data_IF_030024267572
#
_entry.id   IF_030024267572
#
_cell.length_a   1.000
_cell.length_b   1.000
_cell.length_c   1.000
_cell.angle_alpha   90.00
_cell.angle_beta   90.00
_cell.angle_gamma   90.00
#
_symmetry.space_group_name_H-M   'P 1'
#
loop_
_entity.id
_entity.type
_entity.pdbx_description
1 polymer ?
#
# COMPACT_ATOMS: atom_id res chain seq x y z
N UNK A 1 3.55 -18.92 -50.94
CA UNK A 1 3.91 -17.57 -50.42
C UNK A 1 2.57 -16.78 -49.07
N UNK A 2 3.55 -17.14 -48.15
CA UNK A 2 2.42 -16.69 -46.82
C UNK A 2 3.06 -15.83 -46.32
N UNK A 3 2.45 -14.92 -45.82
CA UNK A 3 2.97 -14.03 -45.26
C UNK A 3 2.79 -13.83 -43.64
N UNK A 4 3.70 -14.14 -42.63
CA UNK A 4 3.83 -14.25 -41.55
C UNK A 4 3.44 -12.58 -40.86
N UNK A 5 2.82 -12.25 -40.39
CA UNK A 5 2.29 -10.86 -38.98
C UNK A 5 3.10 -10.79 -38.41
N UNK A 6 4.14 -10.19 -37.42
CA UNK A 6 4.75 -10.08 -36.55
C UNK A 6 3.55 -9.93 -35.29
N UNK A 7 3.67 -10.41 -34.36
CA UNK A 7 2.89 -10.47 -33.11
C UNK A 7 4.34 -9.56 -31.83
N UNK A 8 3.87 -8.33 -31.88
CA UNK A 8 4.94 -7.55 -30.76
C UNK A 8 4.51 -6.82 -29.93
N UNK A 9 3.15 -6.78 -29.24
CA UNK A 9 2.94 -6.06 -28.30
C UNK A 9 3.27 -6.34 -26.71
N UNK A 10 3.83 -7.18 -26.51
CA UNK A 10 4.37 -7.68 -24.75
C UNK A 10 5.87 -7.25 -24.32
N UNK A 11 6.63 -7.22 -25.32
CA UNK A 11 8.19 -6.60 -24.63
C UNK A 11 8.51 -5.18 -24.95
N UNK A 12 7.73 -4.18 -25.43
CA UNK A 12 7.94 -3.05 -25.14
C UNK A 12 7.06 -2.49 -23.72
N UNK A 13 6.30 -2.87 -22.95
CA UNK A 13 5.37 -2.57 -21.93
C UNK A 13 6.56 -3.42 -20.39
N UNK A 14 6.97 -4.65 -21.15
CA UNK A 14 8.02 -4.89 -19.86
C UNK A 14 9.31 -4.42 -19.96
N UNK A 15 9.73 -3.73 -20.95
CA UNK A 15 10.88 -2.87 -20.84
C UNK A 15 10.53 -1.92 -19.62
N UNK A 16 9.82 -0.98 -20.03
CA UNK A 16 9.46 -0.04 -19.14
C UNK A 16 9.44 -0.19 -17.76
N UNK A 17 9.08 -1.14 -16.79
CA UNK A 17 8.83 -1.66 -16.12
C UNK A 17 9.93 -1.81 -14.94
N UNK A 18 10.94 -2.82 -15.64
CA UNK A 18 12.27 -3.14 -15.48
C UNK A 18 13.38 -1.50 -15.57
N UNK A 19 12.63 -0.50 -16.11
CA UNK A 19 13.21 0.42 -16.14
C UNK A 19 12.77 1.65 -15.25
N UNK A 20 11.55 1.33 -14.87
CA UNK A 20 11.29 2.29 -13.58
C UNK A 20 11.86 1.49 -12.32
N UNK A 21 11.81 0.80 -11.98
CA UNK A 21 12.92 0.01 -10.97
C UNK A 21 14.19 0.34 -11.19
N UNK A 22 14.89 0.07 -12.52
CA UNK A 22 16.17 0.29 -12.22
C UNK A 22 16.75 1.74 -12.28
N UNK A 23 15.86 2.54 -13.17
CA UNK A 23 16.48 4.04 -13.69
C UNK A 23 16.29 4.71 -12.42
N UNK A 24 14.87 4.03 -11.69
CA UNK A 24 14.79 4.69 -10.14
C UNK A 24 16.29 4.67 -9.08
N UNK A 25 17.04 3.37 -9.44
CA UNK A 25 18.40 3.28 -8.75
C UNK A 25 19.48 4.55 -9.20
N UNK A 26 19.46 5.04 -10.88
CA UNK A 26 20.66 5.62 -11.55
C UNK A 26 20.32 7.10 -11.24
N UNK A 27 19.70 7.40 -10.84
CA UNK A 27 19.48 8.97 -10.51
C UNK A 27 20.90 9.23 -9.96
N UNK A 28 22.11 8.92 -9.95
CA UNK A 28 23.74 9.46 -9.28
C UNK A 28 23.97 10.77 -9.63
N UNK A 29 23.77 11.46 -10.43
CA UNK A 29 24.71 12.24 -11.19
C UNK A 29 23.60 13.97 -10.59
N UNK A 30 22.13 13.71 -10.33
CA UNK A 30 21.91 14.97 -9.84
C UNK A 30 22.04 14.80 -8.37
N UNK A 31 22.20 13.94 -7.83
CA UNK A 31 22.23 13.43 -5.98
C UNK A 31 23.38 13.45 -5.67
N UNK A 32 24.28 13.38 -6.91
CA UNK A 32 25.74 13.73 -6.27
C UNK A 32 26.27 15.07 -5.74
N UNK A 33 25.85 16.34 -6.74
CA UNK A 33 25.94 17.72 -7.00
C UNK A 33 25.03 18.34 -5.52
N UNK A 34 24.22 17.93 -5.26
CA UNK A 34 23.58 18.30 -3.72
C UNK A 34 23.86 17.59 -3.03
N UNK A 35 24.65 16.20 -2.71
CA UNK A 35 24.97 15.35 -1.84
C UNK A 35 26.88 15.93 -1.35
N UNK A 36 27.17 16.95 -2.82
CA UNK A 36 28.50 17.65 -2.26
C UNK A 36 28.48 18.64 -1.91
N UNK A 37 26.90 19.71 -1.86
CA UNK A 37 26.79 21.18 -1.60
C UNK A 37 26.56 20.65 0.17
N UNK A 38 26.28 19.96 0.44
CA UNK A 38 26.02 19.03 2.17
C UNK A 38 26.99 18.68 2.84
N UNK A 39 27.87 18.26 1.95
CA UNK A 39 29.42 17.75 2.66
C UNK A 39 30.00 18.54 3.53
N UNK A 40 30.24 20.39 2.77
CA UNK A 40 31.22 21.33 3.62
C UNK A 40 29.94 21.79 5.05
N UNK A 41 29.13 20.84 5.54
CA UNK A 41 28.46 20.99 7.26
C UNK A 41 28.04 22.75 6.72
N UNK A 42 27.31 23.17 6.04
CA UNK A 42 26.88 24.65 5.76
C UNK A 42 25.49 24.43 5.91
N UNK A 43 24.73 23.84 6.35
CA UNK A 43 23.40 23.63 5.88
C UNK A 43 22.50 22.92 6.97
N UNK A 44 21.45 22.88 7.63
CA UNK A 44 21.14 22.27 9.14
C UNK A 44 19.43 22.65 8.41
N UNK A 45 18.84 21.48 9.14
CA UNK A 45 16.92 21.53 9.05
C UNK A 45 16.16 22.46 10.35
N UNK A 46 15.69 23.36 9.97
CA UNK A 46 14.80 24.12 10.62
C UNK A 46 13.47 23.82 10.63
N UNK A 47 12.85 23.73 11.89
CA UNK A 47 11.41 23.54 11.75
C UNK A 47 10.40 24.47 11.68
N UNK A 48 9.82 24.40 10.31
CA UNK A 48 8.29 24.78 10.03
C UNK A 48 7.26 24.81 9.92
N UNK A 49 6.29 25.25 10.06
CA UNK A 49 4.44 25.17 10.85
C UNK A 49 3.88 24.54 9.55
N UNK A 50 4.47 24.72 8.44
CA UNK A 50 3.92 24.33 7.08
C UNK A 50 4.57 23.16 6.17
N UNK A 51 5.64 23.45 6.41
CA UNK A 51 6.35 22.36 5.27
C UNK A 51 7.07 21.11 6.48
N UNK A 52 7.19 21.50 8.06
CA UNK A 52 7.41 20.49 8.81
C UNK A 52 8.93 20.64 9.02
N UNK A 53 9.85 20.82 8.10
CA UNK A 53 11.22 21.23 8.17
C UNK A 53 11.47 22.26 6.43
N UNK A 54 12.30 23.22 7.20
CA UNK A 54 13.08 23.79 5.89
C UNK A 54 14.36 23.72 5.67
N UNK A 55 15.44 23.51 4.85
CA UNK A 55 17.12 24.19 4.82
C UNK A 55 17.02 25.18 5.43
N UNK A 56 18.32 25.60 6.11
CA UNK A 56 18.88 26.47 6.27
C UNK A 56 20.63 26.36 6.51
N UNK A 57 20.67 27.48 5.73
CA UNK A 57 22.45 27.50 5.53
C UNK A 57 22.84 28.27 6.65
N UNK A 58 24.06 27.66 7.58
CA UNK A 58 24.45 28.54 8.55
C UNK A 58 25.70 29.73 8.18
N UNK A 59 25.18 30.84 8.44
CA UNK A 59 25.97 32.30 8.30
C UNK A 59 26.75 32.46 9.35
N UNK A 60 26.55 32.13 10.75
CA UNK A 60 27.78 32.30 12.01
C UNK A 60 27.33 31.44 12.51
N UNK A 61 28.29 31.39 13.41
CA UNK A 61 28.24 30.05 14.76
C UNK A 61 29.91 28.95 14.39
N UNK A 62 30.32 28.83 15.78
CA UNK A 62 31.37 28.03 15.73
C UNK A 62 30.81 26.48 15.90
N UNK A 63 31.48 25.41 15.61
CA UNK A 63 31.33 24.12 15.54
C UNK A 63 31.04 23.87 17.46
N UNK A 64 31.10 24.72 18.06
CA UNK A 64 30.99 24.23 19.81
C UNK A 64 30.44 25.05 20.19
N UNK A 65 29.35 25.99 19.35
CA UNK A 65 28.07 26.26 20.13
C UNK A 65 26.72 25.93 20.01
N UNK A 66 25.55 25.43 20.94
CA UNK A 66 24.81 24.71 21.08
C UNK A 66 23.99 25.12 19.67
N UNK A 67 23.98 26.43 19.53
CA UNK A 67 22.78 27.51 18.53
C UNK A 67 23.64 28.21 17.49
N UNK A 68 23.42 28.27 16.45
CA UNK A 68 23.52 28.78 14.91
C UNK A 68 22.71 29.39 14.42
N UNK A 69 23.47 30.41 13.86
CA UNK A 69 22.84 31.31 13.11
C UNK A 69 22.61 31.17 11.79
N UNK A 70 20.92 30.95 10.95
CA UNK A 70 20.90 30.15 10.11
C UNK A 70 19.62 31.01 9.04
N UNK A 71 20.38 31.17 7.79
CA UNK A 71 19.49 32.04 6.40
C UNK A 71 19.03 30.57 5.82
N UNK A 72 17.58 31.35 6.02
CA UNK A 72 16.72 30.95 5.24
C UNK A 72 16.54 31.41 3.85
N UNK A 73 16.10 30.35 3.02
CA UNK A 73 15.53 30.51 1.30
C UNK A 73 14.75 32.12 1.33
N UNK A 74 14.07 32.42 2.19
CA UNK A 74 13.31 33.77 2.24
C UNK A 74 13.91 35.30 3.12
N UNK A 75 15.22 34.49 3.13
CA UNK A 75 16.49 35.89 3.54
C UNK A 75 16.00 35.89 5.09
N UNK A 76 15.80 35.65 5.79
CA UNK A 76 15.00 35.51 6.88
C UNK A 76 16.02 34.40 8.00
N UNK A 77 16.59 35.35 8.89
CA UNK A 77 17.99 35.12 10.08
C UNK A 77 17.19 34.01 11.17
N UNK A 78 17.54 33.12 11.62
CA UNK A 78 17.23 32.40 12.54
C UNK A 78 18.27 31.52 13.16
N UNK A 79 17.79 31.72 15.06
CA UNK A 79 18.70 30.72 15.96
C UNK A 79 18.18 29.60 15.87
N UNK A 80 18.72 28.20 15.44
CA UNK A 80 18.72 27.06 16.40
C UNK A 80 19.89 26.17 16.14
N UNK A 81 19.15 25.16 16.72
CA UNK A 81 20.21 24.35 17.66
C UNK A 81 20.94 23.16 16.26
N UNK A 82 22.15 22.68 16.02
CA UNK A 82 23.26 21.92 15.22
C UNK A 82 22.28 21.23 14.62
N UNK A 83 21.35 20.87 13.61
CA UNK A 83 21.06 19.02 13.33
C UNK A 83 21.63 19.38 12.27
N UNK A 84 22.66 18.66 11.43
CA UNK A 84 23.59 18.61 10.60
C UNK A 84 22.86 16.98 9.80
N UNK A 85 22.87 17.63 8.64
CA UNK A 85 22.11 16.63 7.53
C UNK A 85 23.41 15.84 6.03
N UNK A 86 23.40 14.15 5.92
CA UNK A 86 23.91 14.12 5.01
C UNK A 86 22.96 14.20 3.83
N UNK A 87 23.52 14.37 2.72
CA UNK A 87 22.77 14.18 1.37
C UNK A 87 21.55 12.98 1.26
N UNK A 88 20.40 13.11 0.24
CA UNK A 88 19.30 12.48 0.27
C UNK A 88 19.37 11.39 -0.42
N UNK A 89 18.38 10.41 -0.78
CA UNK A 89 17.40 9.38 -1.15
C UNK A 89 18.28 8.04 -1.11
N UNK A 90 18.68 7.51 0.08
CA UNK A 90 19.22 6.61 0.71
C UNK A 90 18.10 5.12 0.62
N UNK A 91 17.95 4.59 -0.05
CA UNK A 91 17.15 3.32 -0.07
C UNK A 91 17.23 2.54 1.62
N UNK A 92 17.80 2.71 2.74
CA UNK A 92 17.26 2.32 3.84
C UNK A 92 17.86 3.55 5.11
N UNK A 93 17.07 4.16 5.58
CA UNK A 93 17.15 5.36 6.71
C UNK A 93 17.99 5.24 7.67
N UNK A 94 18.45 3.80 7.81
CA UNK A 94 19.66 3.25 8.98
C UNK A 94 21.27 3.90 8.22
N UNK A 95 20.93 4.35 6.85
CA UNK A 95 22.67 4.40 6.16
C UNK A 95 22.63 6.12 6.31
N UNK A 96 21.38 7.25 7.07
CA UNK A 96 21.78 8.43 7.03
C UNK A 96 22.96 8.40 8.28
N UNK A 97 23.76 9.10 7.33
CA UNK A 97 24.93 9.82 8.88
C UNK A 97 24.48 10.25 10.13
N UNK A 98 23.39 10.81 9.77
CA UNK A 98 22.78 11.82 10.94
C UNK A 98 21.64 11.29 10.72
N UNK A 99 20.65 10.13 11.77
CA UNK A 99 19.72 9.70 12.29
C UNK A 99 18.84 10.89 13.01
N UNK A 100 18.33 11.62 12.28
CA UNK A 100 16.63 12.84 12.57
C UNK A 100 15.87 12.77 12.54
N UNK A 101 15.11 12.95 12.62
CA UNK A 101 13.89 13.50 11.72
C UNK A 101 13.93 13.99 11.02
N UNK A 102 14.21 15.28 10.72
CA UNK A 102 14.19 16.09 9.82
C UNK A 102 14.91 15.19 8.54
N UNK A 103 16.04 14.64 8.77
CA UNK A 103 16.57 13.61 7.33
C UNK A 103 15.62 12.88 7.36
N UNK A 104 14.98 11.83 8.07
CA UNK A 104 13.82 10.76 7.49
C UNK A 104 13.27 11.21 6.89
N UNK A 105 12.21 12.62 7.49
CA UNK A 105 11.25 12.60 6.41
C UNK A 105 11.76 13.43 5.14
N UNK A 106 12.90 14.52 5.03
CA UNK A 106 13.00 14.24 3.69
C UNK A 106 13.89 13.65 3.21
N UNK A 107 14.39 12.27 3.31
CA UNK A 107 14.52 11.07 2.61
C UNK A 107 13.12 11.00 1.90
N UNK A 108 12.42 10.50 2.85
CA UNK A 108 11.17 9.80 2.43
C UNK A 108 10.55 11.16 1.35
N UNK A 109 10.57 12.01 1.74
CA UNK A 109 9.67 13.18 0.80
C UNK A 109 10.76 13.18 -0.64
N UNK A 110 12.22 13.16 -1.04
CA UNK A 110 12.43 12.85 -1.40
C UNK A 110 12.49 11.82 -2.51
N UNK A 111 12.23 10.62 -1.63
CA UNK A 111 11.86 9.40 -2.69
C UNK A 111 10.08 9.06 -3.09
N UNK A 112 9.36 9.71 -2.29
CA UNK A 112 7.92 9.82 -2.77
C UNK A 112 8.09 11.02 -3.87
N UNK A 113 8.98 11.94 -4.00
CA UNK A 113 8.80 12.58 -5.39
C UNK A 113 9.34 12.08 -6.70
N UNK A 114 10.53 11.16 -6.28
CA UNK A 114 10.95 10.72 -7.26
C UNK A 114 10.10 8.92 -7.51
N UNK A 115 8.70 8.90 -7.29
CA UNK A 115 7.82 8.05 -6.94
C UNK A 115 8.38 6.18 -6.57
N UNK A 116 9.98 6.73 -5.94
CA UNK A 116 9.73 5.85 -4.89
C UNK A 116 9.03 5.93 -3.46
N UNK A 117 7.71 4.53 -3.25
CA UNK A 117 7.13 4.79 -2.23
C UNK A 117 7.90 4.20 -1.07
N UNK A 118 8.73 3.05 -1.36
CA UNK A 118 9.11 2.41 -0.45
C UNK A 118 10.69 2.86 -0.37
N UNK A 119 10.67 2.25 1.31
CA UNK A 119 12.21 2.65 2.40
C UNK A 119 12.42 1.70 3.57
N UNK A 120 13.73 1.28 3.02
CA UNK A 120 13.80 0.48 4.27
C UNK A 120 14.17 1.31 5.58
N UNK A 121 13.65 1.00 7.05
CA UNK A 121 13.88 1.47 8.36
C UNK A 121 14.74 0.56 9.43
N UNK A 122 15.91 -0.28 8.93
CA UNK A 122 16.38 -0.68 9.42
C UNK A 122 15.78 -2.40 9.52
N UNK A 123 14.72 -2.58 10.42
CA UNK A 123 14.01 -4.06 10.12
C UNK A 123 12.47 -3.59 9.39
N UNK A 124 12.05 -2.33 9.29
CA UNK A 124 10.96 -2.09 9.04
C UNK A 124 11.01 -1.46 7.29
N UNK A 125 9.92 -1.82 7.05
CA UNK A 125 9.79 -1.22 5.47
C UNK A 125 8.61 0.09 5.62
N UNK A 126 8.85 1.16 5.41
CA UNK A 126 8.24 2.31 5.33
C UNK A 126 7.79 2.41 3.98
N UNK A 127 6.43 2.58 3.69
CA UNK A 127 5.51 2.96 2.43
C UNK A 127 4.80 4.18 2.91
N UNK A 128 4.94 4.92 1.56
CA UNK A 128 4.29 6.34 1.29
C UNK A 128 2.82 5.58 0.54
N UNK A 129 1.55 5.97 1.01
CA UNK A 129 0.65 5.91 -0.32
C UNK A 129 0.74 6.82 -1.42
N UNK A 130 0.89 6.24 -2.47
CA UNK A 130 1.10 7.42 -3.92
C UNK A 130 0.20 8.05 -4.06
N UNK A 131 -1.26 7.90 -3.53
CA UNK A 131 -2.35 7.75 -4.29
C UNK A 131 -2.95 7.61 -5.85
N UNK A 132 -1.78 7.27 -6.61
CA UNK A 132 -2.10 6.93 -7.87
C UNK A 132 -1.08 4.98 -8.27
N UNK A 133 -1.30 4.98 -9.40
CA UNK A 133 -1.17 4.03 -10.09
C UNK A 133 0.22 3.87 -10.68
N UNK A 134 1.02 2.81 -10.07
CA UNK A 134 2.48 2.80 -10.21
C UNK A 134 3.31 1.93 -10.40
N UNK A 135 3.24 1.49 -12.05
CA UNK A 135 4.07 0.48 -12.99
C UNK A 135 4.83 -0.93 -11.80
N UNK A 136 4.17 -0.96 -11.00
CA UNK A 136 6.13 -1.74 -9.83
C UNK A 136 5.34 -3.20 -9.30
N UNK A 137 3.83 -3.49 -9.67
CA UNK A 137 3.17 -4.81 -9.10
C UNK A 137 3.03 -5.98 -10.43
N UNK A 138 4.24 -5.73 -11.22
CA UNK A 138 3.52 -6.80 -12.72
C UNK A 138 4.24 -8.38 -12.28
N UNK A 139 3.73 -9.05 -12.80
CA UNK A 139 3.93 -10.69 -12.84
C UNK A 139 5.94 -10.47 -12.71
N UNK A 140 6.64 -9.91 -13.66
CA UNK A 140 8.03 -9.42 -14.09
C UNK A 140 8.79 -9.33 -13.04
N UNK A 141 8.13 -8.27 -11.74
CA UNK A 141 8.52 -7.64 -10.64
C UNK A 141 8.22 -8.71 -10.05
N UNK A 142 7.62 -9.69 -9.44
CA UNK A 142 6.97 -10.79 -9.08
C UNK A 142 8.45 -12.00 -9.38
N UNK A 143 8.93 -12.09 -10.73
CA UNK A 143 10.14 -13.28 -11.10
C UNK A 143 11.21 -12.23 -10.55
N UNK A 144 11.26 -10.84 -10.53
CA UNK A 144 12.73 -10.10 -10.33
C UNK A 144 13.33 -10.04 -9.21
N UNK A 145 12.22 -9.77 -7.89
CA UNK A 145 12.11 -10.42 -6.85
C UNK A 145 12.44 -11.81 -6.06
N UNK A 146 11.88 -12.83 -7.22
CA UNK A 146 11.98 -14.06 -6.30
C UNK A 146 13.33 -14.57 -6.12
N UNK A 147 13.77 -15.10 -4.92
CA UNK A 147 15.34 -15.51 -4.30
C UNK A 147 16.21 -14.41 -4.22
N UNK A 148 15.83 -13.31 -4.13
CA UNK A 148 16.40 -11.91 -3.96
C UNK A 148 16.85 -11.55 -2.39
N UNK A 149 18.08 -11.87 -2.29
CA UNK A 149 18.56 -11.36 -1.02
C UNK A 149 18.02 -9.33 -0.65
N UNK A 150 18.01 -9.02 0.91
CA UNK A 150 17.45 -7.58 0.80
C UNK A 150 19.14 -7.22 0.50
N UNK A 151 18.55 -5.99 0.25
CA UNK A 151 19.83 -4.91 -0.61
C UNK A 151 20.70 -5.53 -1.76
N UNK A 152 20.21 -6.25 -2.51
CA UNK A 152 20.18 -6.78 -3.89
C UNK A 152 19.16 -6.02 -4.92
N UNK A 153 18.47 -5.41 -4.44
CA UNK A 153 17.65 -5.06 -5.10
C UNK A 153 16.81 -3.90 -4.27
N UNK A 154 16.11 -2.52 -5.07
CA UNK A 154 15.49 -1.52 -4.17
C UNK A 154 14.61 -2.09 -2.98
N UNK A 155 14.38 -1.29 -2.44
CA UNK A 155 13.02 -1.60 -0.93
C UNK A 155 11.84 -1.73 -2.13
N UNK A 156 11.36 -2.76 -1.73
CA UNK A 156 10.18 -3.17 -2.30
C UNK A 156 9.13 -4.25 -1.35
N UNK A 157 7.82 -4.16 -0.91
CA UNK A 157 6.54 -5.46 -0.72
C UNK A 157 7.36 -6.58 -0.78
N UNK A 158 7.86 -6.74 -1.97
CA UNK A 158 7.57 -8.03 -2.45
C UNK A 158 9.28 -8.61 -1.77
N UNK A 159 10.14 -8.12 -1.61
CA UNK A 159 11.50 -8.17 -0.75
C UNK A 159 10.88 -8.88 0.31
N UNK A 160 10.15 -8.07 1.23
CA UNK A 160 9.44 -8.33 2.56
C UNK A 160 9.12 -9.65 2.69
N UNK A 161 7.67 -10.07 1.60
CA UNK A 161 7.43 -11.14 1.51
C UNK A 161 8.10 -12.46 0.90
N UNK A 162 9.14 -12.52 0.15
CA UNK A 162 10.40 -13.33 -0.37
C UNK A 162 11.09 -13.56 1.48
N UNK A 163 11.84 -12.77 1.64
CA UNK A 163 12.37 -13.00 2.53
C UNK A 163 11.56 -13.58 4.10
N UNK A 164 10.35 -13.50 4.30
CA UNK A 164 9.67 -13.82 5.63
C UNK A 164 9.21 -15.30 4.35
N UNK A 165 9.03 -15.53 3.71
CA UNK A 165 8.44 -17.09 3.17
C UNK A 165 10.14 -18.16 3.09
N UNK A 166 10.75 -17.36 2.94
CA UNK A 166 12.29 -18.14 3.18
C UNK A 166 12.90 -18.49 4.28
N UNK A 167 12.37 -17.17 4.85
CA UNK A 167 13.09 -17.58 6.59
C UNK A 167 11.86 -18.74 7.23
N UNK A 168 10.75 -18.65 7.11
CA UNK A 168 9.49 -19.97 7.02
C UNK A 168 10.29 -21.26 6.78
N UNK A 169 11.02 -21.57 5.27
CA UNK A 169 10.88 -22.31 4.94
C UNK A 169 12.61 -23.16 5.52
N UNK A 170 13.03 -22.28 6.12
CA UNK A 170 14.80 -22.34 6.15
C UNK A 170 14.44 -22.87 7.81
N UNK A 171 13.98 -21.92 8.65
CA UNK A 171 13.59 -22.16 9.83
C UNK A 171 12.76 -22.78 10.48
N UNK A 172 11.82 -23.50 9.48
CA UNK A 172 10.63 -24.26 10.04
C UNK A 172 10.12 -23.50 11.24
N UNK A 173 10.07 -22.13 10.97
CA UNK A 173 9.15 -21.38 12.24
C UNK A 173 7.89 -20.06 11.66
N UNK A 174 6.95 -20.02 12.17
CA UNK A 174 5.99 -19.79 11.18
C UNK A 174 6.62 -18.07 11.32
N UNK A 175 5.99 -17.31 10.50
CA UNK A 175 6.32 -15.95 10.07
C UNK A 175 5.45 -14.97 10.12
N UNK A 176 4.98 -13.60 10.81
CA UNK A 176 4.30 -12.50 10.33
C UNK A 176 4.22 -11.47 9.89
N UNK A 177 4.22 -10.81 9.08
CA UNK A 177 3.94 -9.53 8.20
C UNK A 177 2.68 -8.61 8.88
N UNK A 178 3.08 -7.77 9.56
CA UNK A 178 2.17 -6.74 10.45
C UNK A 178 2.27 -5.40 9.31
N UNK A 179 1.06 -5.25 9.06
CA UNK A 179 1.04 -3.77 8.26
C UNK A 179 0.02 -2.84 9.16
N UNK A 180 0.94 -1.89 9.20
CA UNK A 180 0.33 -0.78 10.35
C UNK A 180 -0.09 0.37 9.65
N UNK A 181 -0.51 1.75 10.11
CA UNK A 181 -0.65 2.63 9.50
C UNK A 181 -1.88 3.15 9.91
N UNK A 182 -2.52 4.36 9.77
CA UNK A 182 -3.46 5.33 9.90
C UNK A 182 -4.65 5.02 8.93
N UNK A 183 -5.95 4.99 9.09
CA UNK A 183 -6.75 4.76 7.95
C UNK A 183 -6.41 5.45 7.06
N UNK A 184 -6.27 4.61 5.72
CA UNK A 184 -5.99 5.32 4.00
C UNK A 184 -4.68 5.19 4.33
N UNK A 185 -3.75 4.61 4.81
CA UNK A 185 -2.45 4.47 4.30
C UNK A 185 -1.98 3.73 3.36
N UNK A 186 -3.16 2.45 3.04
CA UNK A 186 -2.57 1.73 2.30
C UNK A 186 -2.49 0.41 2.63
N UNK A 187 -2.89 0.23 3.95
CA UNK A 187 -3.03 -1.20 4.47
C UNK A 187 -2.96 -2.43 3.60
N UNK A 188 -4.30 -2.43 3.11
CA UNK A 188 -5.22 -3.51 2.39
C UNK A 188 -4.84 -3.59 1.38
N UNK A 189 -4.19 -2.73 0.60
CA UNK A 189 -3.34 -2.90 -1.04
C UNK A 189 -2.24 -3.61 -0.55
N UNK A 190 -1.32 -3.13 0.63
CA UNK A 190 0.01 -3.56 0.69
C UNK A 190 -0.63 -5.54 0.93
N UNK A 191 -1.53 -5.87 1.66
CA UNK A 191 -1.68 -7.03 1.87
C UNK A 191 -2.13 -7.84 1.10
N UNK A 192 -2.70 -7.34 0.15
CA UNK A 192 -3.13 -7.88 -1.72
C UNK A 192 -1.57 -8.13 -2.25
N UNK A 193 -1.02 -6.97 -2.08
CA UNK A 193 0.64 -7.45 -2.43
C UNK A 193 1.02 -8.44 -1.94
N UNK A 194 1.44 -8.38 -1.11
CA UNK A 194 2.05 -9.70 -0.19
C UNK A 194 1.27 -11.06 -0.33
N UNK A 195 -0.12 -11.20 -0.53
CA UNK A 195 -0.94 -12.43 -1.10
C UNK A 195 -0.23 -12.54 -2.52
N UNK A 196 -1.06 -11.56 -3.40
CA UNK A 196 -0.31 -12.22 -4.31
C UNK A 196 1.09 -12.63 -5.06
N UNK A 197 2.31 -12.13 -3.77
CA UNK A 197 3.66 -12.30 -4.52
C UNK A 197 3.97 -13.97 -3.63
N UNK A 198 2.97 -14.34 -2.77
CA UNK A 198 2.91 -15.35 -2.01
C UNK A 198 2.51 -16.80 -3.03
N UNK A 199 1.41 -16.23 -3.14
CA UNK A 199 0.76 -17.51 -4.34
C UNK A 199 1.14 -17.54 -5.18
N UNK A 200 1.92 -16.29 -6.08
CA UNK A 200 2.82 -16.84 -7.48
C UNK A 200 4.00 -17.02 -6.88
N UNK A 201 4.59 -17.04 -6.02
CA UNK A 201 6.19 -18.08 -5.49
C UNK A 201 5.68 -19.18 -5.44
N UNK A 202 4.39 -19.62 -4.20
CA UNK A 202 4.41 -21.13 -4.01
C UNK A 202 3.24 -21.96 -4.61
N UNK A 203 2.79 -21.52 -5.35
CA UNK A 203 1.60 -22.29 -6.23
C UNK A 203 2.44 -23.09 -7.21
N UNK A 204 2.44 -24.50 -7.35
CA UNK A 204 2.54 -25.17 -8.43
C UNK A 204 1.50 -25.20 -9.09
N UNK A 205 1.94 -24.99 -10.88
CA UNK A 205 1.06 -24.01 -11.84
C UNK A 205 -0.37 -24.77 -12.01
N UNK A 206 -0.36 -25.40 -11.24
CA UNK A 206 -1.95 -26.20 -11.20
C UNK A 206 -2.66 -25.70 -10.02
N UNK A 207 -2.27 -24.76 -9.33
CA UNK A 207 -2.72 -23.63 -7.90
C UNK A 207 -3.17 -22.31 -8.38
N UNK A 208 -4.20 -22.16 -9.44
CA UNK A 208 -4.59 -20.91 -10.07
C UNK A 208 -5.95 -21.02 -9.28
N UNK A 209 -6.72 -21.90 -8.67
CA UNK A 209 -7.83 -21.77 -7.76
C UNK A 209 -7.45 -21.15 -6.43
N UNK A 210 -6.78 -21.69 -5.65
CA UNK A 210 -6.84 -20.62 -4.33
C UNK A 210 -6.26 -19.58 -4.04
N UNK A 211 -5.19 -19.07 -4.84
CA UNK A 211 -4.63 -17.66 -4.83
C UNK A 211 -6.67 -16.69 -5.46
N UNK A 212 -6.97 -17.07 -6.70
CA UNK A 212 -8.23 -16.62 -6.83
C UNK A 212 -8.92 -16.64 -5.90
N UNK A 213 -9.29 -17.69 -4.67
CA UNK A 213 -10.13 -17.41 -3.62
C UNK A 213 -9.83 -16.98 -2.86
N UNK A 214 -8.45 -16.67 -2.23
CA UNK A 214 -8.55 -15.67 -0.98
C UNK A 214 -8.57 -13.99 -1.80
N UNK A 215 -8.72 -14.11 -3.01
CA UNK A 215 -8.41 -12.63 -3.65
C UNK A 215 -9.48 -12.40 -3.94
N UNK A 216 -10.40 -13.52 -4.46
CA UNK A 216 -12.35 -13.57 -4.27
C UNK A 216 -12.96 -13.33 -3.31
N UNK A 217 -12.19 -13.59 -1.85
CA UNK A 217 -12.85 -13.15 -0.78
C UNK A 217 -12.70 -11.94 -0.60
N UNK A 218 -12.07 -11.08 -1.19
CA UNK A 218 -11.87 -9.65 -0.58
C UNK A 218 -12.99 -8.90 -0.72
N UNK A 219 -13.47 -8.84 -2.16
CA UNK A 219 -14.58 -8.37 -2.58
C UNK A 219 -15.93 -8.18 -1.67
N UNK A 220 -16.16 -9.89 -1.37
CA UNK A 220 -17.16 -10.19 -0.17
C UNK A 220 -16.91 -9.56 0.80
N UNK A 221 -15.74 -9.42 1.71
CA UNK A 221 -15.28 -8.86 2.48
C UNK A 221 -15.55 -7.19 2.76
N UNK A 222 -15.16 -6.61 1.83
CA UNK A 222 -15.39 -5.49 1.64
C UNK A 222 -16.86 -4.50 1.62
N UNK A 223 -17.77 -5.79 0.49
CA UNK A 223 -19.07 -5.34 0.53
C UNK A 223 -19.51 -5.08 1.55
N UNK A 224 -19.77 -6.04 2.97
CA UNK A 224 -20.15 -6.53 4.37
C UNK A 224 -19.17 -5.76 5.39
N UNK A 225 -18.21 -5.23 4.81
CA UNK A 225 -17.24 -5.08 6.29
C UNK A 225 -16.44 -3.83 6.06
N UNK A 226 -16.48 -3.37 4.63
CA UNK A 226 -16.12 -1.44 4.87
C UNK A 226 -16.89 -0.29 4.35
N UNK A 227 -16.46 0.30 4.45
CA UNK A 227 -17.95 1.58 3.93
C UNK A 227 -16.76 3.08 4.08
N UNK A 228 -17.64 4.02 3.43
CA UNK A 228 -17.03 5.60 3.06
C UNK A 228 -17.10 6.06 4.78
N UNK A 229 -15.99 6.53 5.18
CA UNK A 229 -15.39 7.67 6.15
C UNK A 229 -14.82 8.89 5.40
N UNK A 230 -15.22 10.14 6.31
CA UNK A 230 -14.54 11.29 6.06
C UNK A 230 -13.19 10.87 5.67
N UNK A 231 -11.94 10.24 6.11
CA UNK A 231 -11.23 9.86 5.45
C UNK A 231 -10.83 9.13 4.32
N UNK A 232 -11.51 8.30 4.06
CA UNK A 232 -11.36 7.05 3.03
C UNK A 232 -12.66 6.67 2.51
N UNK A 233 -12.72 6.69 0.96
CA UNK A 233 -13.90 6.29 0.40
C UNK A 233 -14.08 5.09 0.40
N UNK A 234 -13.51 3.79 0.60
CA UNK A 234 -13.33 2.40 1.19
C UNK A 234 -12.97 1.85 2.40
N UNK A 235 -12.72 2.25 3.57
CA UNK A 235 -12.54 2.04 4.78
C UNK A 235 -12.81 0.97 5.31
N UNK A 236 -12.13 -0.02 5.67
CA UNK A 236 -12.02 -1.63 6.69
C UNK A 236 -12.63 -1.31 7.76
N UNK A 237 -13.67 -1.10 8.48
CA UNK A 237 -14.44 -1.32 9.67
C UNK A 237 -14.66 -2.55 10.99
N UNK A 238 -13.16 -3.32 10.35
CA UNK A 238 -12.94 -4.75 11.01
C UNK A 238 -11.18 -4.91 10.51
N UNK A 239 -10.56 -5.28 11.47
CA UNK A 239 -9.06 -6.19 11.71
C UNK A 239 -8.87 -7.11 10.64
N UNK A 240 -8.67 -7.77 9.72
CA UNK A 240 -7.97 -8.92 9.17
C UNK A 240 -6.86 -10.00 9.65
N UNK A 241 -6.90 -10.82 9.83
CA UNK A 241 -5.56 -11.75 9.91
C UNK A 241 -5.83 -12.55 8.86
N UNK A 242 -5.13 -12.87 8.19
CA UNK A 242 -5.26 -14.08 7.14
C UNK A 242 -3.84 -14.78 7.28
N UNK A 243 -4.41 -16.33 7.58
CA UNK A 243 -2.94 -17.09 7.72
C UNK A 243 -2.96 -17.76 6.15
N UNK A 244 -1.81 -18.26 6.15
CA UNK A 244 -1.85 -18.86 4.27
C UNK A 244 -0.81 -20.10 5.06
N UNK A 245 -1.33 -21.20 5.12
CA UNK A 245 -0.36 -22.36 5.08
C UNK A 245 0.27 -23.05 4.42
N UNK A 246 1.29 -23.09 4.49
CA UNK A 246 2.46 -24.24 3.29
C UNK A 246 2.82 -25.17 3.62
N UNK A 247 2.91 -26.28 3.08
CA UNK A 247 3.28 -28.01 2.89
C UNK A 247 5.15 -27.45 2.82
N UNK A 248 5.70 -28.81 3.48
CA UNK A 248 6.94 -28.65 3.86
C UNK A 248 7.44 -28.77 2.50
N UNK A 249 7.22 -28.69 1.46
CA UNK A 249 7.64 -28.54 -0.03
C UNK A 249 7.94 -26.78 -0.31
N UNK A 250 7.10 -25.91 0.54
CA UNK A 250 6.76 -25.14 0.00
C UNK A 250 5.70 -24.31 -0.62
N UNK A 251 5.05 -25.08 -1.26
CA UNK A 251 2.93 -25.10 -2.07
C UNK A 251 2.68 -25.04 -0.85
N UNK A 252 1.80 -23.91 -1.19
CA UNK A 252 0.60 -23.19 -0.32
C UNK A 252 -0.57 -24.15 -0.45
N UNK A 253 -1.20 -25.21 0.66
CA UNK A 253 -1.87 -25.96 1.06
C UNK A 253 -3.48 -25.40 1.60
N UNK A 254 -3.51 -24.08 2.09
CA UNK A 254 -4.23 -23.77 2.75
C UNK A 254 -4.88 -22.08 3.07
N UNK A 255 -5.10 -21.71 3.49
CA UNK A 255 -5.57 -20.00 4.06
C UNK A 255 -6.89 -20.38 4.86
N UNK A 256 -6.51 -19.36 5.92
CA UNK A 256 -8.20 -18.77 6.51
C UNK A 256 -7.99 -17.54 7.28
N UNK A 257 -9.22 -16.69 7.21
CA UNK A 257 -9.48 -15.70 7.52
C UNK A 257 -9.85 -15.25 8.44
N UNK A 258 -9.28 -14.80 9.47
CA UNK A 258 -9.80 -14.41 11.14
C UNK A 258 -10.14 -13.05 11.28
N UNK A 259 -11.49 -12.50 11.43
CA UNK A 259 -11.93 -11.31 11.32
C UNK A 259 -12.04 -11.19 12.97
N UNK A 260 -11.31 -9.32 13.34
CA UNK A 260 -11.66 -9.04 14.76
C UNK A 260 -12.41 -7.49 14.49
N UNK A 261 -12.62 -7.22 16.02
CA UNK A 261 -13.22 -5.80 16.14
C UNK A 261 -13.98 -5.04 14.85
N UNK A 262 -14.80 -5.50 14.54
CA UNK A 262 -15.74 -5.09 13.16
C UNK A 262 -17.04 -4.19 14.23
N UNK A 263 -17.02 -3.22 13.53
CA UNK A 263 -17.81 -1.67 14.15
C UNK A 263 -18.99 -2.05 13.96
N UNK A 264 -19.91 -2.84 14.72
CA UNK A 264 -21.27 -3.19 14.82
C UNK A 264 -22.04 -2.12 15.08
N UNK A 265 -21.62 -1.27 15.59
CA UNK A 265 -22.46 0.41 16.25
C UNK A 265 -22.67 1.19 14.45
N UNK A 266 -22.18 0.92 13.33
CA UNK A 266 -22.19 1.53 11.97
C UNK A 266 -23.79 1.02 11.65
N UNK A 267 -23.96 -0.45 11.84
CA UNK A 267 -25.61 -0.60 11.27
C UNK A 267 -26.18 0.09 11.51
N UNK A 268 -26.72 0.57 12.49
CA UNK A 268 -27.66 1.86 13.01
C UNK A 268 -27.15 3.02 13.52
N UNK A 269 -25.84 3.73 13.62
CA UNK A 269 -25.76 4.97 13.58
C UNK A 269 -24.38 4.97 12.54
N UNK A 270 -24.30 6.04 11.70
CA UNK A 270 -23.41 6.50 11.19
C UNK A 270 -23.17 8.17 11.42
N UNK A 271 -22.12 8.61 11.30
CA UNK A 271 -21.16 10.00 11.30
C UNK A 271 -21.83 10.91 10.13
N UNK A 272 -22.03 12.48 10.64
CA UNK A 272 -22.09 12.79 9.19
C UNK A 272 -21.59 12.52 8.51
N UNK A 273 -21.93 12.58 7.40
CA UNK A 273 -21.15 12.11 5.44
C UNK A 273 -20.30 11.00 5.79
N UNK A 274 -20.73 10.30 6.66
CA UNK A 274 -20.43 8.98 6.64
C UNK A 274 -21.22 7.78 5.57
N UNK A 275 -20.99 6.78 5.03
CA UNK A 275 -21.97 5.31 4.94
C UNK A 275 -21.92 4.51 5.99
N UNK A 276 -23.32 3.70 5.84
CA UNK A 276 -23.44 2.18 6.35
C UNK A 276 -22.28 1.30 5.81
N UNK A 277 -22.27 -0.09 5.73
CA UNK A 277 -21.43 -1.01 5.06
C UNK A 277 -21.61 -1.17 3.62
N UNK A 278 -21.02 -0.94 2.71
CA UNK A 278 -20.96 -0.60 0.69
C UNK A 278 -22.32 -1.77 0.54
N UNK A 279 -22.68 -2.78 1.24
CA UNK A 279 -23.45 -3.85 0.81
C UNK A 279 -25.29 -3.83 0.47
N UNK A 280 -25.67 -2.48 1.81
CA UNK A 280 -26.64 -2.01 2.22
C UNK A 280 -27.48 -1.29 0.78
N UNK A 281 -26.16 -0.77 -0.01
CA UNK A 281 -26.32 0.35 -0.78
C UNK A 281 -26.01 -0.28 -1.98
N UNK A 282 -25.06 -1.38 -2.46
CA UNK A 282 -25.34 -2.64 -3.55
C UNK A 282 -26.15 -3.41 -3.75
N UNK A 283 -27.20 -3.83 -2.27
CA UNK A 283 -28.49 -4.47 -2.65
C UNK A 283 -29.64 -3.32 -3.06
N UNK A 284 -29.64 -2.22 -2.49
CA UNK A 284 -30.64 -0.95 -3.41
C UNK A 284 -30.29 -0.94 -4.53
N UNK A 285 -29.54 -1.00 -5.11
CA UNK A 285 -28.95 -1.14 -6.63
C UNK A 285 -29.18 -2.10 -7.49
N UNK A 286 -29.63 -3.10 -7.01
CA UNK A 286 -29.99 -4.40 -7.64
C UNK A 286 -31.34 -4.08 -8.29
N UNK A 287 -31.42 -5.30 -9.50
CA UNK A 287 -32.62 -5.12 -10.16
C UNK A 287 -33.75 -5.43 -9.65
N UNK A 288 -35.31 -5.77 -9.95
CA UNK A 288 -36.31 -5.44 -9.68
C UNK A 288 -36.63 -6.66 -8.98
N UNK A 289 -35.57 -7.65 -9.48
CA UNK A 289 -36.48 -9.23 -9.10
C UNK A 289 -36.14 -9.56 -7.63
N UNK A 290 -34.24 -8.89 -7.86
CA UNK A 290 -33.70 -9.22 -6.65
C UNK A 290 -34.38 -8.37 -5.16
N UNK A 291 -34.44 -7.02 -5.61
CA UNK A 291 -35.22 -6.34 -4.56
C UNK A 291 -36.67 -7.16 -4.07
N UNK A 292 -37.50 -7.67 -4.93
CA UNK A 292 -38.81 -8.35 -4.71
C UNK A 292 -38.46 -9.32 -4.16
N UNK A 293 -37.37 -10.19 -4.23
CA UNK A 293 -37.56 -11.51 -3.57
C UNK A 293 -36.95 -11.15 -2.17
N UNK A 294 -36.43 -9.96 -1.66
CA UNK A 294 -35.62 -9.67 -0.43
C UNK A 294 -36.64 -8.43 0.23
N UNK A 295 -37.61 -8.16 -0.16
CA UNK A 295 -38.73 -7.21 -0.15
C UNK A 295 -38.05 -5.85 0.68
N UNK A 296 -36.94 -5.47 -0.35
CA UNK A 296 -36.31 -4.41 -1.13
C UNK A 296 -37.39 -3.05 -1.44
N UNK A 297 -38.26 -2.84 -0.93
CA UNK A 297 -39.34 -1.75 -1.27
C UNK A 297 -38.47 0.11 -1.14
N UNK A 298 -39.08 0.79 -2.01
CA UNK A 298 -38.79 2.28 -1.92
C UNK A 298 -37.43 2.66 -1.97
N UNK A 299 -36.44 3.62 -1.64
CA UNK A 299 -35.54 4.26 -1.57
C UNK A 299 -34.86 4.84 -0.57
N UNK A 300 -33.45 4.73 -0.31
CA UNK A 300 -32.83 5.01 0.59
C UNK A 300 -33.23 5.64 2.11
N UNK A 301 -34.16 6.67 1.72
CA UNK A 301 -34.68 7.53 2.74
C UNK A 301 -35.61 6.85 3.61
N UNK A 302 -35.95 5.73 3.17
CA UNK A 302 -37.13 5.09 3.82
C UNK A 302 -36.52 4.03 4.74
N UNK A 303 -35.41 3.74 4.67
CA UNK A 303 -34.80 2.82 5.51
C UNK A 303 -34.00 3.80 7.12
N UNK A 304 -34.54 3.55 8.06
CA UNK A 304 -34.12 4.20 9.25
C UNK A 304 -32.34 3.75 9.19
N UNK A 305 -32.34 2.87 9.21
CA UNK A 305 -30.87 2.87 9.09
C UNK A 305 -29.43 3.37 8.42
N UNK A 306 -30.54 4.13 7.32
CA UNK A 306 -29.42 4.72 6.12
C UNK A 306 -30.01 6.19 5.89
N UNK A 307 -31.01 6.51 6.06
CA UNK A 307 -31.90 7.54 5.56
C UNK A 307 -30.61 8.72 6.35
N UNK A 308 -29.81 8.77 7.02
CA UNK A 308 -29.07 9.99 7.67
C UNK A 308 -27.71 9.56 6.94
N UNK A 309 -27.14 8.66 6.21
CA UNK A 309 -26.09 8.60 5.65
C UNK A 309 -25.89 9.13 4.18
N UNK A 310 -24.62 9.34 4.22
CA UNK A 310 -24.08 9.67 2.60
C UNK A 310 -24.69 8.78 1.34
N UNK A 311 -25.43 8.86 0.54
CA UNK A 311 -26.34 8.23 -0.79
C UNK A 311 -25.23 7.73 -1.63
N UNK A 312 -24.20 8.64 -2.40
CA UNK A 312 -23.00 8.36 -2.93
C UNK A 312 -21.55 8.71 -2.93
N UNK A 313 -20.79 7.74 -3.37
CA UNK A 313 -19.58 7.75 -3.42
C UNK A 313 -18.79 8.23 -4.79
N UNK A 314 -18.56 9.57 -5.23
CA UNK A 314 -18.22 9.79 -5.88
C UNK A 314 -16.61 8.77 -6.66
N UNK A 315 -17.60 8.29 -7.90
CA UNK A 315 -16.30 7.07 -8.62
C UNK A 315 -17.03 6.06 -8.72
N UNK A 316 -17.80 5.47 -7.93
CA UNK A 316 -18.33 4.36 -7.06
C UNK A 316 -19.60 4.00 -8.03
N UNK A 317 -19.65 2.72 -8.87
CA UNK A 317 -21.28 2.49 -8.76
C UNK A 317 -21.66 1.37 -8.21
N UNK A 318 -22.29 1.56 -7.36
CA UNK A 318 -22.75 0.43 -6.09
C UNK A 318 -23.20 -0.70 -6.89
N UNK A 319 -24.29 -0.75 -8.32
CA UNK A 319 -24.99 -1.59 -9.39
C UNK A 319 -23.53 -2.52 -9.68
N UNK A 320 -22.64 -2.24 -10.04
CA UNK A 320 -21.60 -3.25 -10.25
C UNK A 320 -20.70 -3.46 -9.65
N UNK A 321 -20.51 -2.82 -8.35
CA UNK A 321 -20.15 -3.38 -7.29
C UNK A 321 -20.44 -4.30 -7.10
N UNK A 322 -22.28 -3.97 -7.09
CA UNK A 322 -22.94 -5.60 -6.50
C UNK A 322 -22.82 -6.95 -7.21
N UNK A 323 -22.58 -6.12 -8.61
CA UNK A 323 -22.49 -7.87 -9.70
C UNK A 323 -20.84 -8.77 -9.41
N UNK A 324 -20.30 -7.71 -8.87
CA UNK A 324 -18.46 -8.02 -8.53
C UNK A 324 -18.58 -9.11 -7.36
N UNK A 325 -19.69 -8.49 -6.23
CA UNK A 325 -19.62 -9.44 -5.22
C UNK A 325 -20.25 -10.37 -5.97
N UNK A 326 -21.54 -10.35 -6.02
CA UNK A 326 -22.39 -11.64 -6.39
C UNK A 326 -21.55 -12.71 -6.95
N UNK A 327 -20.59 -12.28 -8.37
CA UNK A 327 -19.76 -13.16 -9.05
C UNK A 327 -18.86 -13.63 -7.99
N UNK A 328 -17.82 -13.06 -7.24
CA UNK A 328 -17.31 -13.73 -6.10
C UNK A 328 -17.83 -14.40 -5.19
N UNK A 329 -19.03 -14.08 -4.66
CA UNK A 329 -19.68 -14.81 -3.69
C UNK A 329 -20.36 -16.39 -4.31
N UNK A 330 -20.37 -16.13 -5.43
CA UNK A 330 -20.57 -17.16 -6.49
C UNK A 330 -19.33 -18.49 -6.53
N UNK A 331 -18.10 -17.78 -6.97
CA UNK A 331 -17.17 -18.77 -7.16
C UNK A 331 -16.41 -19.00 -5.42
N UNK A 332 -16.95 -18.53 -4.54
CA UNK A 332 -16.21 -18.67 -3.29
C UNK A 332 -17.13 -19.49 -2.59
N UNK A 333 -18.46 -19.45 -2.37
CA UNK A 333 -19.26 -20.04 -2.02
C UNK A 333 -20.32 -21.24 -2.40
N UNK A 334 -20.51 -21.13 -4.24
CA UNK A 334 -21.56 -21.85 -4.69
C UNK A 334 -20.56 -23.26 -5.57
N UNK A 335 -19.64 -24.23 -4.45
CA UNK A 335 -19.64 -25.42 -5.70
C UNK A 335 -20.99 -25.55 -6.36
N UNK A 336 -21.54 -26.32 -7.63
CA UNK A 336 -22.23 -26.42 -8.56
C UNK A 336 -22.92 -27.38 -7.88
N UNK A 337 -22.04 -28.21 -6.49
CA UNK A 337 -23.11 -29.58 -6.00
C UNK A 337 -22.98 -29.20 -4.38
N UNK A 338 -23.02 -27.76 -3.63
CA UNK A 338 -23.18 -28.02 -2.16
C UNK A 338 -24.77 -28.31 -1.80
N UNK A 339 -25.16 -29.25 -1.49
CA UNK A 339 -26.79 -29.26 -1.03
C UNK A 339 -27.14 -28.92 0.26
N UNK A 340 -28.03 -28.19 -0.21
CA UNK A 340 -28.41 -27.07 1.48
C UNK A 340 -29.16 -28.19 2.15
#
# INVERSE_FOLDING_TARGET
>A
MVQMSPTGGSSKLALNNLEYILEASTNEVADVVVHSAFSEQKWVWLEDKDEGYLPGQIVSGSQNQQSVQVALNDGKRQTCMLTISTGPNVEDAAQLTYLNEASVVQNLRLRYLSNKIYTYSALFLVAVNPFQSLPMYSDETVALYKNKRRGELPPHIFAAADQAYHDMIRNNENQSILITGESGAGKTESTKRVIQYLTTIASDQKIGKLEQQILQANPILEAFGNAQTVRNKNSSRFGKFIRIAFSLGGTICGAHIDYYLLEKSRVHHQSQKERNYHIFYQLLSADDEMKASLLLEGKLSDYRYLKDSSRVIEGVDDSLELQKTMVCAQDAFLRPNDPY
#
